data_IF_096531736722
#
_entry.id   IF_096531736722
#
_cell.length_a   1.000
_cell.length_b   1.000
_cell.length_c   1.000
_cell.angle_alpha   90.00
_cell.angle_beta   90.00
_cell.angle_gamma   90.00
#
_symmetry.space_group_name_H-M   'P 1'
#
loop_
_entity.id
_entity.type
_entity.pdbx_description
1 polymer ?
#
# COMPACT_ATOMS: atom_id res chain seq x y z
N UNK A 1 17.93 -58.00 138.83
CA UNK A 1 16.88 -58.25 137.27
C UNK A 1 15.53 -59.12 137.10
N UNK A 2 15.30 -58.70 136.78
CA UNK A 2 13.50 -59.70 136.83
C UNK A 2 13.69 -60.63 135.69
N UNK A 3 13.52 -61.89 136.07
CA UNK A 3 13.53 -62.78 134.95
C UNK A 3 11.73 -63.10 134.81
N UNK A 4 11.25 -63.46 133.97
CA UNK A 4 10.03 -64.11 133.77
C UNK A 4 10.46 -65.55 132.85
N UNK A 5 10.32 -66.51 133.42
CA UNK A 5 10.21 -67.92 132.65
C UNK A 5 8.53 -68.66 133.48
N UNK A 6 8.53 -69.36 132.31
CA UNK A 6 6.52 -69.69 132.28
C UNK A 6 5.73 -68.38 132.47
N UNK A 7 6.06 -67.71 131.91
CA UNK A 7 5.06 -66.49 132.19
C UNK A 7 5.06 -66.37 133.71
N UNK A 8 5.62 -66.71 134.92
CA UNK A 8 6.01 -65.52 136.18
C UNK A 8 7.20 -64.86 136.01
N UNK A 9 7.33 -63.78 136.24
CA UNK A 9 7.75 -62.58 136.50
C UNK A 9 8.60 -62.88 137.85
N UNK A 10 9.59 -63.12 138.27
CA UNK A 10 10.26 -62.61 139.57
C UNK A 10 11.85 -62.86 139.54
N UNK A 11 12.68 -61.89 140.44
CA UNK A 11 13.99 -61.41 140.76
C UNK A 11 14.45 -62.57 140.51
N UNK A 12 15.63 -62.09 139.62
CA UNK A 12 16.78 -62.92 139.43
C UNK A 12 17.83 -63.15 140.98
N UNK A 13 18.63 -64.34 141.05
CA UNK A 13 19.33 -64.26 142.36
C UNK A 13 20.94 -64.04 142.24
N UNK A 14 21.26 -62.87 142.73
CA UNK A 14 22.50 -62.41 142.80
C UNK A 14 23.60 -63.25 143.28
N UNK A 15 24.58 -63.79 143.00
CA UNK A 15 25.80 -64.13 143.12
C UNK A 15 27.04 -64.24 143.08
N UNK A 16 27.93 -63.65 143.46
CA UNK A 16 29.47 -62.98 143.23
C UNK A 16 29.20 -61.79 142.09
N UNK A 17 28.23 -61.27 142.02
CA UNK A 17 27.85 -60.32 140.75
C UNK A 17 27.75 -60.33 139.56
N UNK A 18 26.80 -61.98 140.00
CA UNK A 18 26.22 -62.14 138.46
C UNK A 18 24.78 -63.05 139.26
N UNK A 19 23.65 -62.38 138.12
CA UNK A 19 22.13 -62.56 138.37
C UNK A 19 22.10 -63.79 137.46
N UNK A 20 21.87 -64.48 138.35
CA UNK A 20 21.63 -66.13 137.62
C UNK A 20 19.72 -66.19 138.43
N UNK A 21 19.16 -67.74 137.36
CA UNK A 21 17.70 -67.75 137.96
C UNK A 21 17.92 -69.46 137.17
N UNK A 22 17.77 -70.41 138.03
CA UNK A 22 17.82 -71.91 137.93
C UNK A 22 16.00 -72.28 137.61
N UNK A 23 16.04 -72.61 136.14
CA UNK A 23 14.73 -72.89 135.90
C UNK A 23 14.58 -74.67 134.82
N UNK A 24 13.72 -75.14 134.70
CA UNK A 24 13.60 -76.46 133.98
C UNK A 24 12.67 -75.84 132.73
N UNK A 25 13.55 -76.09 131.50
CA UNK A 25 12.78 -76.26 130.35
C UNK A 25 11.35 -76.72 130.00
N UNK A 26 10.16 -76.70 129.77
CA UNK A 26 9.21 -77.78 129.00
C UNK A 26 9.41 -78.23 127.81
N UNK A 27 9.79 -76.98 126.99
CA UNK A 27 9.99 -77.22 125.42
C UNK A 27 11.28 -76.67 125.19
N UNK A 28 12.19 -77.26 123.72
CA UNK A 28 12.99 -76.79 123.20
C UNK A 28 13.33 -75.56 122.58
N UNK A 29 12.32 -75.01 122.55
CA UNK A 29 11.95 -73.48 121.99
C UNK A 29 11.94 -73.07 123.05
N UNK A 30 11.43 -72.83 124.59
CA UNK A 30 10.92 -71.89 125.38
C UNK A 30 11.72 -70.78 125.71
N UNK A 31 10.78 -69.50 125.55
CA UNK A 31 11.21 -68.28 125.70
C UNK A 31 11.83 -67.33 127.03
N UNK A 32 13.01 -67.34 127.68
CA UNK A 32 12.84 -67.12 128.68
C UNK A 32 13.05 -65.11 128.24
N UNK A 33 12.40 -64.41 129.35
CA UNK A 33 11.88 -62.67 129.01
C UNK A 33 12.69 -62.42 130.01
N UNK A 34 13.85 -61.68 129.96
CA UNK A 34 15.23 -60.73 130.90
C UNK A 34 14.66 -59.38 131.12
N UNK A 35 14.53 -58.98 131.79
CA UNK A 35 13.39 -57.66 132.05
C UNK A 35 14.75 -56.67 132.93
N UNK A 36 14.78 -55.44 132.42
CA UNK A 36 15.73 -54.62 132.53
C UNK A 36 15.58 -53.62 133.88
N UNK A 37 16.67 -53.24 134.78
CA UNK A 37 16.38 -53.03 136.46
C UNK A 37 16.03 -51.56 136.20
N UNK A 38 15.20 -50.64 135.26
CA UNK A 38 14.95 -49.03 135.13
C UNK A 38 15.86 -48.55 135.30
N UNK A 39 17.36 -49.04 134.45
CA UNK A 39 18.61 -47.81 134.64
C UNK A 39 17.67 -47.03 133.65
N UNK A 40 18.40 -45.51 133.43
CA UNK A 40 18.12 -44.95 132.54
C UNK A 40 19.78 -45.42 131.57
N UNK A 41 19.55 -45.72 130.48
CA UNK A 41 20.81 -46.16 129.33
C UNK A 41 20.87 -47.09 128.68
N UNK A 42 21.86 -47.98 128.25
CA UNK A 42 21.90 -49.07 127.01
C UNK A 42 22.14 -49.97 128.54
N UNK A 43 21.10 -51.08 128.22
CA UNK A 43 21.16 -52.16 128.67
C UNK A 43 21.66 -53.00 128.09
N UNK A 44 23.29 -53.44 128.26
CA UNK A 44 24.39 -54.30 128.10
C UNK A 44 24.22 -55.63 128.62
N UNK A 45 23.93 -56.82 127.56
CA UNK A 45 24.10 -58.43 128.40
C UNK A 45 25.20 -58.91 127.74
N UNK A 46 26.61 -58.95 128.30
CA UNK A 46 27.26 -59.78 128.49
C UNK A 46 27.59 -61.27 128.94
N UNK A 47 27.91 -62.20 128.48
CA UNK A 47 28.62 -63.43 128.96
C UNK A 47 27.32 -64.18 129.50
N UNK A 48 26.02 -64.29 128.65
CA UNK A 48 24.53 -65.15 128.91
C UNK A 48 25.41 -66.71 129.02
N UNK A 49 25.83 -67.16 129.82
CA UNK A 49 25.70 -68.80 129.76
C UNK A 49 24.77 -69.77 130.36
N UNK A 50 24.34 -70.74 129.44
CA UNK A 50 23.07 -71.43 129.90
C UNK A 50 23.64 -73.14 130.42
N UNK A 51 23.69 -73.24 131.69
CA UNK A 51 24.39 -74.50 132.18
C UNK A 51 23.09 -75.46 132.64
N UNK A 52 23.80 -76.67 133.09
CA UNK A 52 23.00 -77.42 133.75
C UNK A 52 23.21 -77.68 135.33
N UNK A 53 22.71 -77.47 136.16
CA UNK A 53 22.83 -77.36 137.91
C UNK A 53 22.18 -76.00 138.53
N UNK A 54 21.96 -76.64 139.56
CA UNK A 54 21.06 -75.65 140.63
C UNK A 54 21.87 -74.39 141.05
N UNK A 55 23.33 -73.98 140.67
CA UNK A 55 23.99 -73.04 140.88
C UNK A 55 25.43 -72.50 139.83
N UNK A 56 25.04 -71.51 139.68
CA UNK A 56 25.81 -70.89 138.49
C UNK A 56 27.49 -71.29 139.10
N UNK A 57 28.26 -71.72 138.24
CA UNK A 57 29.30 -71.75 137.60
C UNK A 57 29.98 -70.85 136.61
N UNK A 58 31.62 -70.75 136.78
CA UNK A 58 32.68 -69.58 136.53
C UNK A 58 32.18 -69.53 134.43
N UNK A 59 32.32 -68.69 133.96
CA UNK A 59 31.81 -67.96 132.86
C UNK A 59 33.09 -69.22 131.73
N UNK A 60 32.54 -69.80 130.84
CA UNK A 60 33.55 -70.30 129.88
C UNK A 60 33.43 -69.82 128.51
N UNK A 61 34.23 -69.08 127.59
CA UNK A 61 34.35 -68.40 125.95
C UNK A 61 34.00 -69.68 125.23
N UNK A 62 32.71 -69.64 123.86
CA UNK A 62 32.69 -70.87 123.36
C UNK A 62 34.30 -70.10 121.59
N UNK A 63 34.19 -72.10 121.41
CA UNK A 63 35.61 -71.93 120.54
C UNK A 63 34.79 -72.57 119.06
N UNK A 64 35.25 -71.46 117.62
CA UNK A 64 34.69 -71.86 116.50
C UNK A 64 35.30 -72.93 116.13
N UNK A 65 34.72 -73.97 115.15
CA UNK A 65 35.05 -75.23 114.50
C UNK A 65 34.84 -74.96 113.00
N UNK A 66 35.86 -74.73 112.20
CA UNK A 66 35.27 -74.75 110.79
C UNK A 66 35.36 -75.48 110.25
N UNK A 67 33.88 -76.24 109.15
CA UNK A 67 34.12 -77.34 108.30
C UNK A 67 34.42 -76.88 106.41
N UNK A 68 34.55 -78.40 106.19
CA UNK A 68 34.59 -78.22 104.68
C UNK A 68 33.56 -78.25 103.68
N UNK A 69 33.80 -77.32 102.50
CA UNK A 69 32.69 -77.17 101.96
C UNK A 69 32.03 -78.22 100.67
N UNK A 70 30.83 -77.84 100.35
CA UNK A 70 30.39 -78.63 99.14
C UNK A 70 28.97 -77.40 98.77
N UNK A 71 28.20 -77.81 96.99
CA UNK A 71 27.30 -77.60 96.39
C UNK A 71 26.90 -75.98 96.70
N UNK A 72 27.33 -75.80 94.99
CA UNK A 72 26.37 -74.33 94.30
C UNK A 72 27.76 -74.18 93.49
N UNK A 73 28.60 -73.76 93.64
CA UNK A 73 30.01 -73.16 92.96
C UNK A 73 30.43 -73.88 91.99
N UNK A 74 29.79 -75.25 91.90
CA UNK A 74 30.39 -76.00 90.68
C UNK A 74 29.59 -75.57 89.25
N UNK A 75 28.44 -75.47 89.60
CA UNK A 75 27.26 -74.76 88.54
C UNK A 75 27.58 -73.36 87.56
N UNK A 76 28.33 -72.77 87.91
CA UNK A 76 28.88 -71.81 86.60
C UNK A 76 29.50 -71.70 86.33
N UNK A 77 31.04 -72.75 86.40
CA UNK A 77 31.80 -73.14 85.47
C UNK A 77 31.61 -74.43 84.40
N UNK A 78 30.01 -75.05 85.02
CA UNK A 78 29.81 -75.76 83.57
C UNK A 78 28.81 -74.80 82.96
N UNK A 79 28.25 -73.99 82.81
CA UNK A 79 27.73 -72.98 82.20
C UNK A 79 28.52 -72.39 80.76
N UNK A 80 29.96 -72.04 81.61
CA UNK A 80 30.87 -71.43 80.35
C UNK A 80 31.39 -72.86 79.55
N UNK A 81 31.60 -74.12 80.04
CA UNK A 81 32.22 -75.20 79.16
C UNK A 81 30.65 -75.58 78.25
N UNK A 82 29.24 -75.32 78.73
CA UNK A 82 28.44 -75.87 77.43
C UNK A 82 28.62 -74.71 76.70
N UNK A 83 28.34 -73.44 76.62
CA UNK A 83 28.82 -72.62 75.60
C UNK A 83 29.93 -72.77 74.73
N UNK A 84 31.06 -73.58 74.63
CA UNK A 84 31.78 -73.69 74.15
C UNK A 84 32.36 -74.96 73.31
N UNK A 85 31.16 -75.72 73.89
CA UNK A 85 30.98 -77.20 73.04
C UNK A 85 30.10 -77.25 72.36
N UNK A 86 30.36 -77.41 71.04
CA UNK A 86 29.16 -77.19 69.73
C UNK A 86 28.12 -78.58 69.82
N UNK A 87 28.27 -79.65 70.78
CA UNK A 87 27.31 -80.04 70.50
C UNK A 87 26.33 -80.52 72.27
N UNK A 88 26.30 -79.41 73.12
CA UNK A 88 25.79 -79.09 73.90
C UNK A 88 24.09 -78.85 73.95
N UNK A 89 23.73 -79.44 75.29
CA UNK A 89 22.00 -79.23 74.94
C UNK A 89 21.74 -77.62 75.18
N UNK A 90 22.41 -76.68 75.76
CA UNK A 90 22.07 -75.45 75.96
C UNK A 90 22.50 -74.76 74.47
N UNK A 91 23.56 -74.89 73.44
CA UNK A 91 23.90 -74.54 72.20
C UNK A 91 22.62 -75.28 71.25
N UNK A 92 22.41 -76.70 71.37
CA UNK A 92 21.12 -77.30 70.69
C UNK A 92 19.67 -75.90 70.37
N UNK A 93 19.42 -75.44 71.72
CA UNK A 93 18.15 -74.48 72.57
C UNK A 93 18.47 -73.33 71.59
N UNK A 94 20.00 -72.52 71.64
CA UNK A 94 19.99 -71.52 71.30
C UNK A 94 20.39 -71.49 69.61
N UNK A 95 20.58 -72.16 69.29
CA UNK A 95 20.49 -72.48 67.54
C UNK A 95 19.28 -72.62 67.31
N UNK A 96 18.44 -73.54 67.68
CA UNK A 96 17.01 -73.64 67.21
C UNK A 96 16.20 -72.41 67.60
N UNK A 97 16.36 -71.44 68.56
CA UNK A 97 16.02 -70.30 69.10
C UNK A 97 16.43 -69.45 67.92
N UNK A 98 17.40 -69.46 67.61
CA UNK A 98 18.14 -68.41 66.37
C UNK A 98 17.78 -68.29 65.22
N UNK A 99 17.62 -69.96 64.83
CA UNK A 99 17.42 -70.34 63.42
C UNK A 99 15.41 -70.23 63.74
N UNK A 100 15.09 -70.10 64.46
CA UNK A 100 13.25 -69.53 64.20
C UNK A 100 13.40 -68.02 64.63
N UNK A 101 14.05 -67.17 64.94
CA UNK A 101 14.19 -66.25 65.11
C UNK A 101 14.06 -65.48 63.65
N UNK A 102 15.64 -66.34 63.23
CA UNK A 102 15.61 -66.07 61.70
C UNK A 102 14.66 -66.38 60.55
N UNK A 103 14.31 -67.66 60.97
CA UNK A 103 13.39 -68.19 60.39
C UNK A 103 11.80 -67.44 60.12
N UNK A 104 11.73 -66.57 60.73
CA UNK A 104 10.45 -66.08 61.22
C UNK A 104 10.56 -64.53 60.83
N UNK A 105 11.95 -63.56 61.13
CA UNK A 105 12.59 -62.85 60.38
C UNK A 105 12.50 -62.45 59.00
N UNK A 106 12.72 -64.08 58.32
CA UNK A 106 12.95 -63.86 56.82
C UNK A 106 11.21 -64.36 56.30
N UNK A 107 10.66 -64.86 57.01
CA UNK A 107 9.18 -65.18 56.44
C UNK A 107 8.18 -64.20 56.79
N UNK A 108 8.40 -63.31 57.79
CA UNK A 108 7.68 -61.95 58.25
C UNK A 108 8.00 -61.21 57.60
N UNK A 109 9.27 -60.40 57.58
CA UNK A 109 9.85 -59.19 57.11
C UNK A 109 10.01 -59.19 55.82
N UNK A 110 11.18 -60.19 55.34
CA UNK A 110 12.05 -60.17 54.44
C UNK A 110 10.51 -60.60 53.21
N UNK A 111 10.14 -61.97 53.23
CA UNK A 111 9.15 -62.20 52.45
C UNK A 111 7.78 -61.57 52.07
N UNK A 112 7.61 -60.97 53.22
CA UNK A 112 6.27 -59.81 52.91
C UNK A 112 6.87 -58.49 52.33
N UNK A 113 8.02 -58.14 52.69
CA UNK A 113 8.50 -56.72 52.12
C UNK A 113 8.47 -56.99 50.63
N UNK A 114 9.18 -58.27 50.45
CA UNK A 114 9.32 -58.70 48.69
C UNK A 114 7.77 -58.35 47.97
N UNK A 115 6.98 -59.24 48.72
CA UNK A 115 6.16 -59.32 48.47
C UNK A 115 5.13 -58.64 47.88
N UNK A 116 5.32 -57.31 49.17
CA UNK A 116 4.31 -56.53 48.92
C UNK A 116 5.64 -55.39 47.95
N UNK A 117 6.76 -54.87 47.75
CA UNK A 117 7.07 -54.66 46.43
C UNK A 117 7.47 -55.11 45.35
N UNK A 118 7.10 -56.81 45.00
CA UNK A 118 6.50 -57.07 44.20
C UNK A 118 4.87 -56.84 43.30
N UNK A 119 4.30 -56.89 44.02
CA UNK A 119 2.94 -55.82 43.91
C UNK A 119 2.82 -54.78 43.56
N UNK A 120 3.50 -54.31 44.43
CA UNK A 120 3.82 -52.55 44.14
C UNK A 120 3.86 -52.28 42.63
N UNK A 121 5.37 -52.65 42.15
CA UNK A 121 6.17 -52.88 41.43
C UNK A 121 5.31 -53.57 39.95
N UNK A 122 4.54 -54.55 40.57
CA UNK A 122 3.86 -55.25 39.06
C UNK A 122 2.53 -53.82 38.92
N UNK A 123 1.85 -53.30 39.92
CA UNK A 123 0.56 -52.36 39.38
C UNK A 123 1.51 -51.13 39.03
N UNK A 124 2.54 -50.53 39.08
CA UNK A 124 3.40 -49.65 38.72
C UNK A 124 3.79 -49.71 37.32
N UNK A 125 3.98 -51.25 36.98
CA UNK A 125 3.86 -51.53 35.37
C UNK A 125 2.62 -51.62 34.61
N UNK A 126 1.85 -52.35 35.38
CA UNK A 126 0.67 -52.13 34.74
C UNK A 126 -0.19 -51.01 34.13
N UNK A 127 0.28 -49.68 35.57
CA UNK A 127 -0.60 -48.46 34.83
C UNK A 127 0.81 -47.07 34.09
N UNK A 128 1.66 -47.95 34.00
CA UNK A 128 2.80 -47.38 33.27
C UNK A 128 2.47 -48.50 31.86
N UNK A 129 2.27 -49.62 31.63
CA UNK A 129 1.49 -49.98 30.29
C UNK A 129 0.02 -49.39 30.11
N UNK A 130 -0.89 -49.17 30.88
CA UNK A 130 -2.18 -48.87 30.27
C UNK A 130 -1.53 -47.05 30.04
N UNK A 131 -0.97 -46.18 30.89
CA UNK A 131 -0.39 -44.89 29.90
C UNK A 131 0.01 -45.22 29.04
N UNK A 132 0.80 -46.06 28.70
CA UNK A 132 1.91 -46.30 27.08
C UNK A 132 0.87 -46.83 25.94
N UNK A 133 -0.47 -46.92 26.52
CA UNK A 133 -1.11 -47.42 25.63
C UNK A 133 -1.79 -47.14 24.05
N UNK A 134 -1.11 -47.26 22.99
CA UNK A 134 -1.54 -46.86 21.63
C UNK A 134 -2.87 -46.95 20.99
N UNK A 135 -3.70 -46.23 20.89
CA UNK A 135 -4.91 -47.13 20.00
C UNK A 135 -5.67 -46.41 19.17
N UNK A 136 -6.11 -46.57 18.03
CA UNK A 136 -6.66 -45.70 16.74
C UNK A 136 -8.03 -45.80 17.00
N UNK A 137 -8.78 -44.48 16.65
CA UNK A 137 -10.29 -44.66 16.70
C UNK A 137 -10.95 -43.51 15.37
N UNK A 138 -11.96 -43.69 14.91
CA UNK A 138 -12.57 -43.02 14.31
C UNK A 138 -12.13 -41.58 14.76
N UNK A 139 -12.63 -41.50 16.05
CA UNK A 139 -12.32 -39.98 16.71
C UNK A 139 -10.56 -39.31 17.07
N UNK A 140 -10.08 -40.10 16.92
CA UNK A 140 -8.39 -39.55 17.07
C UNK A 140 -7.92 -40.59 17.59
N UNK A 141 -6.47 -40.28 17.92
CA UNK A 141 -5.30 -41.59 18.06
C UNK A 141 -5.00 -41.29 19.81
N UNK A 142 -5.95 -42.54 20.65
CA UNK A 142 -5.89 -42.47 22.23
C UNK A 142 -4.27 -43.14 22.89
N UNK A 143 -3.69 -42.07 23.80
CA UNK A 143 -2.29 -42.57 23.93
C UNK A 143 -2.59 -42.15 26.04
N UNK A 144 -2.68 -44.06 26.41
CA UNK A 144 -2.91 -43.69 27.61
C UNK A 144 -4.59 -43.19 27.89
N UNK A 145 -4.57 -42.29 28.88
CA UNK A 145 -5.71 -41.26 29.06
C UNK A 145 -5.91 -40.43 28.12
N UNK A 146 -5.04 -39.99 27.26
CA UNK A 146 -5.35 -38.78 26.36
C UNK A 146 -5.89 -39.28 25.04
N UNK A 147 -7.22 -38.76 24.33
CA UNK A 147 -7.36 -39.05 22.83
C UNK A 147 -6.91 -37.29 22.07
N UNK A 148 -5.94 -37.69 21.44
CA UNK A 148 -5.54 -36.27 20.38
C UNK A 148 -6.43 -36.72 19.13
N UNK A 149 -7.61 -35.99 19.43
CA UNK A 149 -8.34 -35.81 18.23
C UNK A 149 -8.03 -35.09 16.96
N UNK A 150 -8.47 -35.01 15.82
CA UNK A 150 -8.00 -34.78 14.55
C UNK A 150 -7.93 -32.88 14.87
N UNK A 151 -8.33 -32.32 15.82
CA UNK A 151 -7.94 -30.96 15.89
C UNK A 151 -7.23 -30.69 16.53
N UNK A 152 -6.72 -31.59 17.49
CA UNK A 152 -5.74 -31.29 18.68
C UNK A 152 -4.48 -31.64 18.03
N UNK A 153 -4.61 -32.78 16.87
CA UNK A 153 -3.32 -33.08 15.79
C UNK A 153 -3.28 -32.10 14.94
N UNK A 154 -4.27 -31.07 14.41
CA UNK A 154 -4.04 -30.33 13.43
C UNK A 154 -3.56 -29.11 14.19
N UNK A 155 -3.66 -28.62 15.47
CA UNK A 155 -2.94 -27.53 16.22
C UNK A 155 -1.87 -27.90 16.20
N UNK A 156 -1.24 -29.26 16.83
CA UNK A 156 0.39 -29.52 16.80
C UNK A 156 0.97 -29.53 15.87
N UNK A 157 0.04 -29.83 14.37
CA UNK A 157 0.92 -30.02 13.43
C UNK A 157 0.83 -27.98 12.93
N UNK A 158 0.22 -27.14 13.00
CA UNK A 158 0.42 -26.07 13.06
C UNK A 158 1.10 -25.29 14.11
N UNK A 159 1.54 -25.60 15.16
CA UNK A 159 2.50 -25.07 16.01
C UNK A 159 3.96 -25.94 15.77
N UNK A 160 4.03 -26.94 15.13
CA UNK A 160 5.51 -27.55 14.91
C UNK A 160 5.26 -28.34 13.55
N UNK A 161 5.22 -27.66 12.64
CA UNK A 161 5.17 -27.80 11.30
C UNK A 161 6.51 -28.48 10.31
N UNK A 162 7.65 -28.02 11.23
CA UNK A 162 8.88 -28.69 10.55
C UNK A 162 8.99 -30.21 10.65
N UNK A 163 8.67 -30.67 11.11
CA UNK A 163 8.61 -32.00 11.46
C UNK A 163 7.50 -33.25 11.54
N UNK A 164 6.54 -32.81 10.65
CA UNK A 164 5.39 -33.29 9.91
C UNK A 164 5.53 -33.85 8.61
N UNK A 165 5.64 -34.95 8.13
CA UNK A 165 5.95 -35.55 6.72
C UNK A 165 4.48 -36.38 6.98
N UNK A 166 3.38 -35.27 6.25
CA UNK A 166 2.02 -36.62 5.73
C UNK A 166 2.27 -37.55 4.60
N UNK A 167 2.58 -38.93 4.86
CA UNK A 167 2.63 -39.97 3.79
C UNK A 167 1.41 -41.13 3.91
N UNK A 168 0.86 -40.69 2.99
CA UNK A 168 -0.27 -41.61 3.38
C UNK A 168 -0.94 -41.35 1.72
N UNK A 169 -1.21 -42.57 0.99
CA UNK A 169 -1.40 -43.37 -0.14
C UNK A 169 -3.11 -42.48 -1.01
N UNK A 170 -3.87 -42.04 0.34
CA UNK A 170 -5.14 -41.68 0.04
C UNK A 170 -5.19 -39.95 1.02
N UNK A 171 -4.52 -39.42 1.21
CA UNK A 171 -4.91 -37.69 1.85
C UNK A 171 -5.93 -37.26 1.49
N UNK A 172 -7.12 -37.17 2.02
CA UNK A 172 -7.69 -35.79 1.75
C UNK A 172 -7.86 -34.73 2.72
N UNK A 173 -7.83 -33.75 1.49
CA UNK A 173 -8.17 -32.35 2.59
C UNK A 173 -9.45 -32.01 1.91
N UNK A 174 -9.81 -31.75 2.97
CA UNK A 174 -11.72 -30.73 2.23
C UNK A 174 -11.80 -29.42 2.12
N UNK A 175 -10.55 -28.79 2.76
CA UNK A 175 -10.55 -27.12 2.95
C UNK A 175 -9.23 -26.78 2.02
N UNK A 176 -9.03 -25.43 1.85
CA UNK A 176 -8.08 -24.89 0.66
C UNK A 176 -6.31 -25.33 1.50
N UNK A 177 -5.68 -25.96 0.78
CA UNK A 177 -4.44 -25.75 1.05
C UNK A 177 -3.66 -24.83 1.21
N UNK A 178 -4.22 -23.40 0.66
CA UNK A 178 -3.53 -22.38 0.50
C UNK A 178 -4.07 -21.21 0.81
N UNK A 179 -4.36 -20.59 2.08
CA UNK A 179 -4.96 -19.76 2.89
C UNK A 179 -4.74 -18.02 2.24
N UNK A 180 -5.15 -17.51 2.46
CA UNK A 180 -5.02 -15.66 2.11
C UNK A 180 -3.88 -15.77 2.86
N UNK A 181 -3.01 -14.86 2.02
CA UNK A 181 -1.78 -14.32 2.68
C UNK A 181 -0.91 -15.43 3.18
N UNK A 182 -1.08 -16.70 2.30
CA UNK A 182 -0.23 -17.91 2.52
C UNK A 182 0.74 -18.16 1.51
N UNK A 183 0.53 -17.04 0.56
CA UNK A 183 1.65 -16.78 -0.76
C UNK A 183 2.02 -15.20 -0.65
N UNK A 184 3.43 -14.98 0.26
CA UNK A 184 4.05 -13.77 0.26
C UNK A 184 5.45 -13.74 -1.03
N UNK A 185 5.51 -12.58 -1.02
CA UNK A 185 6.96 -12.38 -2.05
C UNK A 185 7.86 -13.40 -1.47
N UNK A 186 8.63 -12.81 -0.14
CA UNK A 186 9.39 -13.48 0.47
C UNK A 186 9.25 -15.26 0.30
N UNK A 187 8.38 -16.11 0.05
CA UNK A 187 8.17 -17.41 -0.23
C UNK A 187 8.09 -17.83 -2.04
N UNK A 188 8.05 -16.86 -2.63
CA UNK A 188 8.62 -17.09 -4.10
C UNK A 188 9.67 -16.68 -4.31
N UNK A 189 10.27 -17.37 -5.27
CA UNK A 189 11.68 -17.31 -5.79
C UNK A 189 11.51 -16.72 -6.58
N UNK A 190 12.83 -16.36 -7.15
CA UNK A 190 13.15 -15.06 -8.21
C UNK A 190 12.87 -15.78 -9.65
N UNK A 191 11.49 -15.25 -10.27
CA UNK A 191 11.09 -16.08 -11.49
C UNK A 191 10.60 -17.00 -11.76
N UNK A 192 10.27 -17.42 -10.51
CA UNK A 192 9.33 -18.57 -9.90
C UNK A 192 7.57 -18.20 -10.62
N UNK A 193 7.08 -17.04 -10.81
CA UNK A 193 6.47 -16.11 -11.60
C UNK A 193 6.78 -15.87 -13.04
N UNK A 194 6.33 -16.60 -13.95
CA UNK A 194 6.72 -16.17 -15.24
C UNK A 194 5.17 -15.70 -15.82
N UNK A 195 5.17 -15.22 -17.18
CA UNK A 195 3.81 -15.00 -18.13
C UNK A 195 3.04 -15.89 -17.70
N UNK A 196 3.49 -17.32 -18.66
CA UNK A 196 3.03 -18.18 -18.29
C UNK A 196 2.16 -19.40 -17.14
N UNK A 197 2.22 -18.09 -16.31
CA UNK A 197 2.04 -18.44 -14.42
C UNK A 197 0.62 -17.42 -14.29
N UNK A 198 0.29 -16.81 -15.01
CA UNK A 198 -0.31 -15.71 -14.85
C UNK A 198 -1.39 -15.57 -16.00
N UNK A 199 -2.92 -15.84 -15.90
CA UNK A 199 -3.65 -15.62 -16.98
C UNK A 199 -3.95 -14.17 -17.33
N UNK A 200 -4.49 -14.14 -18.71
CA UNK A 200 -4.17 -12.52 -18.93
C UNK A 200 -5.54 -12.05 -18.63
N UNK A 201 -5.23 -10.87 -17.82
CA UNK A 201 -6.17 -9.94 -17.52
C UNK A 201 -6.56 -9.96 -15.66
N UNK A 202 -5.34 -11.39 -15.31
CA UNK A 202 -5.55 -11.70 -13.80
C UNK A 202 -5.03 -10.77 -13.00
N UNK A 203 -3.86 -10.10 -13.15
CA UNK A 203 -3.16 -8.39 -13.09
C UNK A 203 -3.88 -7.20 -13.60
N UNK A 204 -4.91 -6.48 -13.27
CA UNK A 204 -5.45 -5.35 -13.59
C UNK A 204 -4.98 -3.97 -13.02
N UNK A 205 -4.68 -3.14 -13.84
CA UNK A 205 -4.04 -1.70 -13.43
C UNK A 205 -4.32 -1.42 -11.86
N UNK A 206 -5.68 -1.60 -11.28
CA UNK A 206 -5.77 -1.24 -10.01
C UNK A 206 -4.89 -2.19 -9.08
N UNK A 207 -3.79 -2.87 -9.44
CA UNK A 207 -3.40 -4.28 -8.78
C UNK A 207 -1.98 -3.93 -9.05
N UNK A 208 -1.45 -2.50 -9.95
CA UNK A 208 -0.35 -2.74 -10.07
C UNK A 208 0.56 -1.44 -8.96
N UNK A 209 1.50 -1.36 -8.71
CA UNK A 209 2.06 0.09 -7.77
C UNK A 209 2.51 0.37 -8.72
N UNK A 210 2.16 1.60 -9.21
CA UNK A 210 3.34 2.16 -10.67
C UNK A 210 4.35 3.37 -9.35
N UNK A 211 4.93 2.92 -9.69
CA UNK A 211 6.67 3.66 -9.00
C UNK A 211 7.30 4.03 -10.16
N UNK A 212 8.28 4.85 -9.20
CA UNK A 212 9.09 5.79 -10.06
C UNK A 212 10.19 4.80 -11.58
N UNK A 213 10.39 3.00 -10.26
CA UNK A 213 11.29 2.25 -11.69
C UNK A 213 10.51 1.87 -12.43
N UNK A 214 9.12 1.51 -12.28
CA UNK A 214 8.08 1.11 -13.30
C UNK A 214 7.83 2.16 -14.45
N UNK A 215 7.77 3.48 -14.20
CA UNK A 215 7.60 4.44 -15.03
C UNK A 215 9.27 4.87 -15.32
N UNK A 216 10.15 4.82 -15.14
CA UNK A 216 11.37 4.41 -15.55
C UNK A 216 11.91 3.15 -16.60
N UNK A 217 10.84 1.98 -16.15
CA UNK A 217 11.06 0.96 -17.57
C UNK A 217 10.11 0.96 -18.72
N UNK A 218 9.16 2.25 -18.58
CA UNK A 218 8.22 2.61 -19.26
C UNK A 218 8.59 3.66 -20.11
N UNK A 219 9.60 4.78 -19.73
CA UNK A 219 9.67 5.79 -20.51
C UNK A 219 11.03 5.42 -21.29
N UNK A 220 11.74 4.44 -20.74
CA UNK A 220 12.67 3.84 -21.33
C UNK A 220 12.62 3.41 -22.95
N UNK A 221 11.38 3.18 -23.18
CA UNK A 221 10.90 2.18 -24.26
C UNK A 221 10.72 3.88 -25.00
N UNK A 222 11.42 4.36 -25.96
CA UNK A 222 11.16 5.03 -26.85
C UNK A 222 10.12 5.19 -27.41
N UNK A 223 9.76 3.87 -28.12
CA UNK A 223 8.32 4.01 -28.79
C UNK A 223 6.86 3.97 -28.07
N UNK A 224 7.06 4.42 -26.88
CA UNK A 224 5.64 4.55 -25.72
C UNK A 224 6.12 6.11 -25.85
N UNK A 225 7.30 6.48 -25.58
CA UNK A 225 7.70 8.16 -25.32
C UNK A 225 6.92 8.39 -26.57
N UNK A 226 7.54 8.32 -27.95
CA UNK A 226 6.99 8.59 -29.08
C UNK A 226 5.57 9.16 -29.63
N UNK A 227 4.70 7.70 -28.69
CA UNK A 227 3.52 7.96 -29.25
C UNK A 227 2.63 8.51 -28.28
N UNK A 228 3.37 8.64 -26.94
CA UNK A 228 2.67 9.92 -25.95
C UNK A 228 3.03 11.30 -26.21
N UNK A 229 3.99 11.52 -26.72
CA UNK A 229 4.56 12.69 -27.09
C UNK A 229 3.67 12.85 -28.63
N UNK A 230 3.78 12.59 -29.27
CA UNK A 230 2.90 12.17 -30.36
C UNK A 230 1.85 13.06 -29.96
N UNK A 231 0.83 12.42 -29.38
CA UNK A 231 -0.43 12.70 -28.64
C UNK A 231 -0.66 13.95 -28.09
N UNK A 232 0.58 14.38 -27.24
CA UNK A 232 0.78 15.44 -26.69
C UNK A 232 0.66 16.71 -27.63
N UNK A 233 1.73 16.43 -28.04
CA UNK A 233 1.91 17.46 -29.63
C UNK A 233 0.78 17.39 -30.28
N UNK A 234 0.10 16.87 -30.79
CA UNK A 234 -1.26 16.74 -31.70
C UNK A 234 -1.96 17.36 -30.87
N UNK A 235 -2.26 17.48 -29.67
CA UNK A 235 -3.72 18.08 -28.96
C UNK A 235 -3.47 19.48 -28.66
N UNK A 236 -2.33 19.57 -28.23
CA UNK A 236 -1.57 21.34 -27.72
C UNK A 236 -1.59 21.72 -29.48
N UNK A 237 -1.30 20.82 -30.27
CA UNK A 237 -1.01 22.10 -31.63
C UNK A 237 -2.42 22.21 -32.09
N UNK A 238 -3.35 21.45 -31.81
CA UNK A 238 -4.75 21.86 -32.23
C UNK A 238 -5.55 23.00 -31.58
N UNK A 239 -5.26 22.78 -30.07
CA UNK A 239 -5.96 23.37 -28.89
C UNK A 239 -5.16 24.96 -29.49
N UNK A 240 -3.88 25.06 -29.68
CA UNK A 240 -3.26 26.57 -30.15
C UNK A 240 -3.24 26.94 -31.27
N UNK A 241 -3.57 26.06 -32.31
CA UNK A 241 -4.24 26.40 -33.56
C UNK A 241 -6.01 27.28 -33.45
N UNK A 242 -6.76 26.20 -32.66
CA UNK A 242 -8.09 26.69 -32.53
C UNK A 242 -8.32 27.98 -31.60
N UNK A 243 -7.32 28.08 -30.39
CA UNK A 243 -7.47 29.38 -29.48
C UNK A 243 -7.24 30.21 -30.14
N UNK A 244 -5.85 30.32 -31.14
CA UNK A 244 -5.22 31.79 -31.93
C UNK A 244 -5.95 32.23 -33.05
N UNK A 245 -6.84 33.01 -32.51
CA UNK A 245 -7.69 33.68 -33.67
C UNK A 245 -6.71 34.28 -34.61
N UNK A 246 -5.42 34.36 -34.79
CA UNK A 246 -4.40 34.42 -35.56
C UNK A 246 -3.57 33.98 -36.53
N UNK A 247 -3.99 32.40 -36.37
CA UNK A 247 -3.74 31.41 -37.26
C UNK A 247 -3.12 31.51 -38.70
N UNK A 248 -4.59 32.05 -39.62
CA UNK A 248 -4.74 32.82 -40.57
C UNK A 248 -3.77 33.75 -41.02
N UNK A 249 -3.58 35.16 -40.35
CA UNK A 249 -3.01 35.81 -39.80
C UNK A 249 -1.24 35.18 -40.38
N UNK A 250 -0.71 34.20 -39.52
CA UNK A 250 0.88 34.13 -39.93
C UNK A 250 0.66 33.20 -41.50
N UNK A 251 -0.03 32.29 -42.44
CA UNK A 251 -0.77 31.69 -42.95
C UNK A 251 0.19 32.45 -44.81
N UNK A 252 0.93 31.81 -44.91
CA UNK A 252 1.40 32.27 -46.59
C UNK A 252 1.30 31.03 -47.46
N UNK A 253 0.41 31.35 -48.00
CA UNK A 253 0.35 29.80 -49.19
C UNK A 253 -0.44 29.73 -50.03
N UNK A 254 -1.50 28.87 -50.59
CA UNK A 254 -2.35 28.83 -51.56
C UNK A 254 -3.40 28.39 -51.04
N UNK A 255 -4.95 29.09 -51.10
CA UNK A 255 -6.38 28.53 -50.38
C UNK A 255 -7.28 28.82 -51.70
N UNK A 256 -7.69 27.41 -52.34
CA UNK A 256 -8.90 27.85 -53.35
C UNK A 256 -8.11 27.76 -55.00
N UNK A 257 -6.66 28.30 -54.92
CA UNK A 257 -6.23 28.49 -56.48
C UNK A 257 -5.82 29.67 -56.08
N UNK A 258 -5.86 30.70 -54.59
CA UNK A 258 -5.50 32.27 -54.60
C UNK A 258 -4.32 31.78 -53.39
N UNK A 259 -3.36 32.90 -54.18
CA UNK A 259 -2.20 33.03 -53.22
C UNK A 259 -2.57 34.02 -52.55
N UNK A 260 -1.86 33.53 -50.88
CA UNK A 260 -2.29 34.56 -49.78
C UNK A 260 -0.62 34.72 -49.16
N UNK A 261 -0.21 35.84 -48.88
CA UNK A 261 0.74 36.51 -48.21
C UNK A 261 1.49 37.78 -48.26
N UNK A 262 3.25 37.34 -48.25
CA UNK A 262 3.95 38.54 -48.86
C UNK A 262 4.64 38.17 -49.77
N UNK A 263 5.09 38.95 -51.28
CA UNK A 263 5.42 39.19 -51.91
C UNK A 263 6.87 39.45 -52.21
N UNK A 264 8.01 39.08 -52.99
CA UNK A 264 9.21 38.96 -52.82
C UNK A 264 9.36 41.10 -52.97
N UNK A 265 8.62 41.89 -53.27
CA UNK A 265 8.80 43.61 -53.78
C UNK A 265 8.02 44.21 -53.44
N UNK A 266 6.83 43.83 -52.75
CA UNK A 266 5.60 44.79 -52.02
C UNK A 266 6.02 44.30 -50.49
N UNK A 267 5.59 45.46 -49.56
CA UNK A 267 5.46 45.89 -48.37
C UNK A 267 3.85 45.10 -48.05
N UNK A 268 3.32 44.81 -46.63
CA UNK A 268 1.97 44.12 -46.20
C UNK A 268 1.77 42.62 -47.28
N UNK A 269 0.27 42.39 -46.70
CA UNK A 269 0.12 41.02 -46.97
C UNK A 269 -0.62 41.16 -48.40
N UNK A 270 -1.39 40.23 -49.60
CA UNK A 270 -1.81 40.31 -50.40
C UNK A 270 -2.58 38.87 -51.01
N UNK A 271 -3.89 39.05 -51.25
CA UNK A 271 -4.40 37.91 -51.90
C UNK A 271 -4.51 38.29 -53.80
N UNK A 272 -3.90 37.47 -54.34
CA UNK A 272 -3.69 37.06 -55.84
C UNK A 272 -3.29 35.77 -56.60
N UNK A 273 -3.86 36.20 -57.91
CA UNK A 273 -3.88 34.71 -58.47
C UNK A 273 -2.79 33.97 -58.51
N UNK A 274 -2.50 32.89 -59.29
CA UNK A 274 -1.75 32.33 -59.34
C UNK A 274 -0.03 32.79 -59.94
N UNK A 275 -0.74 33.72 -61.04
CA UNK A 275 0.05 34.07 -61.61
C UNK A 275 0.09 36.03 -60.69
N UNK A 276 0.80 36.47 -59.85
CA UNK A 276 0.85 37.87 -58.93
C UNK A 276 0.43 39.05 -59.65
N UNK A 277 0.72 39.07 -60.55
CA UNK A 277 0.69 40.25 -61.62
C UNK A 277 -0.68 40.10 -62.02
N UNK A 278 -1.49 39.23 -62.46
CA UNK A 278 -2.33 39.09 -63.19
C UNK A 278 -3.60 39.64 -62.50
N UNK A 279 -3.81 39.22 -61.29
CA UNK A 279 -4.52 39.80 -60.32
C UNK A 279 -4.11 39.82 -58.57
N UNK A 280 -4.67 40.94 -58.19
CA UNK A 280 -4.90 40.65 -56.33
C UNK A 280 -5.28 41.97 -55.75
N UNK A 281 -5.67 42.26 -54.51
CA UNK A 281 -5.84 42.82 -52.94
C UNK A 281 -4.97 43.28 -52.26
N UNK A 282 -3.98 43.93 -52.00
CA UNK A 282 -3.29 44.35 -50.61
C UNK A 282 -4.58 44.95 -49.44
N UNK A 283 -3.51 44.55 -48.56
CA UNK A 283 -3.80 45.02 -46.83
C UNK A 283 -3.94 46.77 -46.15
N UNK A 284 -3.24 47.06 -47.79
CA UNK A 284 -3.05 48.30 -47.22
C UNK A 284 -1.99 48.95 -46.73
N UNK A 285 -1.31 47.75 -45.99
CA UNK A 285 0.12 47.97 -45.41
C UNK A 285 1.61 48.69 -46.08
N UNK A 286 2.03 49.77 -45.81
CA UNK A 286 3.42 50.45 -46.47
C UNK A 286 3.17 51.90 -45.98
N UNK A 287 4.36 52.20 -46.76
CA UNK A 287 4.98 53.38 -46.66
C UNK A 287 3.67 54.69 -48.57
N UNK A 288 3.36 55.65 -47.77
CA UNK A 288 2.52 56.57 -49.26
C UNK A 288 1.48 55.60 -49.58
N UNK A 289 1.38 56.08 -51.15
CA UNK A 289 0.06 55.63 -51.66
C UNK A 289 0.57 54.42 -52.35
N UNK A 290 0.39 53.21 -52.34
CA UNK A 290 0.35 51.58 -52.76
C UNK A 290 -1.12 51.35 -53.24
N UNK A 291 -0.61 50.49 -54.35
CA UNK A 291 -1.80 49.97 -54.92
C UNK A 291 -2.86 48.83 -54.00
N UNK A 292 -4.06 49.36 -54.05
CA UNK A 292 -4.95 48.93 -53.31
C UNK A 292 -5.58 47.44 -54.16
N UNK A 293 -5.86 47.32 -55.21
CA UNK A 293 -6.27 46.13 -55.89
C UNK A 293 -5.63 46.34 -57.70
N UNK A 294 -5.42 45.38 -57.73
CA UNK A 294 -4.94 45.55 -59.82
C UNK A 294 -5.79 44.29 -60.58
N UNK A 295 -5.63 44.71 -61.63
CA UNK A 295 -5.93 43.69 -63.00
C UNK A 295 -5.03 43.98 -63.78
N UNK A 296 -4.61 42.60 -64.60
CA UNK A 296 -3.14 42.87 -65.17
C UNK A 296 -2.25 43.51 -65.36
N UNK A 297 -1.52 43.81 -63.99
CA UNK A 297 -0.24 44.56 -63.88
C UNK A 297 1.11 44.46 -64.81
N UNK A 298 1.30 43.25 -65.34
CA UNK A 298 2.28 43.35 -66.26
C UNK A 298 3.28 42.30 -65.80
N UNK A 299 4.60 42.42 -65.44
CA UNK A 299 5.77 41.96 -65.23
C UNK A 299 6.42 42.58 -64.14
N UNK A 300 6.74 43.68 -64.02
CA UNK A 300 6.89 44.54 -63.11
C UNK A 300 6.29 45.39 -62.28
N UNK A 301 6.86 44.76 -61.14
CA UNK A 301 5.97 45.52 -59.65
C UNK A 301 6.37 47.39 -59.46
N UNK A 302 7.47 47.61 -60.25
CA UNK A 302 8.14 49.25 -60.39
C UNK A 302 7.40 50.10 -61.45
N UNK A 303 6.52 49.02 -62.53
CA UNK A 303 6.00 50.38 -63.41
C UNK A 303 4.62 49.05 -63.78
N UNK A 304 3.54 49.91 -63.56
CA UNK A 304 2.41 48.91 -64.13
C UNK A 304 2.43 49.29 -65.82
N UNK A 305 2.25 47.77 -66.66
CA UNK A 305 2.03 47.92 -68.08
C UNK A 305 0.53 48.51 -68.27
N UNK A 306 0.65 49.15 -70.30
CA UNK A 306 -0.06 49.52 -70.71
C UNK A 306 -1.53 49.08 -70.95
N UNK A 307 -1.64 47.60 -70.16
CA UNK A 307 -2.97 47.54 -70.26
C UNK A 307 -3.74 47.22 -68.67
N UNK A 308 -2.66 48.10 -67.96
CA UNK A 308 -2.64 47.56 -66.50
C UNK A 308 -4.61 48.46 -66.07
N UNK A 309 -4.93 47.92 -65.02
CA UNK A 309 -5.99 48.56 -64.41
C UNK A 309 -6.05 48.11 -63.03
N UNK A 310 -5.76 49.43 -62.29
CA UNK A 310 -5.76 49.18 -60.82
C UNK A 310 -6.57 50.19 -60.10
N UNK A 311 -6.58 50.67 -58.64
CA UNK A 311 -6.84 51.69 -57.96
C UNK A 311 -5.41 51.91 -56.63
N UNK A 312 -5.62 52.77 -56.31
CA UNK A 312 -4.44 53.05 -55.40
C UNK A 312 -5.11 53.29 -54.10
N UNK A 313 -4.39 53.02 -53.06
CA UNK A 313 -4.90 53.39 -51.14
C UNK A 313 -5.04 54.60 -51.14
N UNK A 314 -5.03 55.71 -52.21
CA UNK A 314 -6.00 56.76 -52.08
C UNK A 314 -6.81 56.87 -52.77
N UNK A 315 -7.49 56.05 -53.50
CA UNK A 315 -8.92 55.83 -54.01
C UNK A 315 -8.97 56.56 -55.93
N UNK A 316 -7.60 56.55 -55.89
CA UNK A 316 -7.26 57.08 -57.51
C UNK A 316 -7.58 55.91 -58.02
N UNK A 317 -8.29 55.43 -58.97
CA UNK A 317 -8.27 54.69 -60.15
C UNK A 317 -8.16 55.12 -61.45
N UNK A 318 -7.09 54.07 -61.93
CA UNK A 318 -5.95 54.13 -62.70
C UNK A 318 -6.21 52.84 -63.99
N UNK A 319 -7.46 53.55 -65.22
CA UNK A 319 -7.43 52.53 -66.34
C UNK A 319 -6.28 53.10 -67.99
N UNK A 320 -5.47 51.71 -68.03
CA UNK A 320 -4.16 52.37 -68.96
C UNK A 320 -5.03 51.83 -70.45
N UNK A 321 -6.24 50.87 -70.17
CA UNK A 321 -6.76 49.89 -71.51
C UNK A 321 -8.30 51.22 -71.43
N UNK A 322 -8.99 50.24 -72.51
CA UNK A 322 -10.35 50.51 -72.87
C UNK A 322 -11.12 50.48 -71.24
N UNK A 323 -12.05 51.02 -71.49
CA UNK A 323 -13.49 51.02 -70.60
C UNK A 323 -14.36 51.15 -71.16
N UNK A 324 -15.60 50.33 -71.21
CA UNK A 324 -16.70 49.79 -72.01
C UNK A 324 -17.77 49.99 -70.56
N UNK A 325 -18.41 51.27 -71.08
CA UNK A 325 -20.01 51.09 -70.04
C UNK A 325 -21.28 50.54 -70.22
N UNK A 326 -21.99 49.60 -70.09
CA UNK A 326 -23.01 49.27 -71.03
C UNK A 326 -24.29 49.90 -70.80
N UNK A 327 -24.60 50.98 -69.47
CA UNK A 327 -25.59 51.57 -69.39
C UNK A 327 -25.31 52.96 -69.11
N UNK A 328 -25.41 53.59 -68.40
CA UNK A 328 -25.03 55.01 -67.66
C UNK A 328 -23.54 55.41 -67.09
N UNK A 329 -23.04 56.29 -67.47
CA UNK A 329 -22.05 56.85 -66.72
C UNK A 329 -22.20 58.44 -66.26
N UNK A 330 -22.98 58.94 -64.96
CA UNK A 330 -23.18 59.61 -64.41
C UNK A 330 -21.95 60.40 -63.31
N UNK A 331 -21.41 61.58 -63.74
CA UNK A 331 -20.84 62.70 -63.00
C UNK A 331 -21.39 63.55 -61.83
N UNK A 332 -21.84 63.30 -61.53
CA UNK A 332 -22.41 63.89 -59.93
C UNK A 332 -21.60 64.78 -58.84
N UNK A 333 -22.17 65.83 -58.47
CA UNK A 333 -21.44 66.84 -57.14
C UNK A 333 -20.90 67.81 -58.48
N UNK A 334 -19.94 68.06 -57.48
CA UNK A 334 -18.68 69.16 -58.14
C UNK A 334 -17.29 68.32 -59.03
N UNK A 335 -18.31 67.36 -60.22
CA UNK A 335 -16.79 66.17 -60.72
C UNK A 335 -16.88 67.54 -62.25
N UNK A 336 -15.63 67.30 -62.54
CA UNK A 336 -14.88 67.47 -64.11
C UNK A 336 -14.33 66.49 -64.50
N UNK A 337 -14.59 66.63 -66.00
CA UNK A 337 -14.36 65.67 -67.07
C UNK A 337 -13.38 65.93 -67.97
N UNK A 338 -12.25 65.72 -67.56
CA UNK A 338 -10.80 66.23 -68.80
C UNK A 338 -10.73 65.39 -69.79
N UNK A 339 -11.20 65.98 -71.26
CA UNK A 339 -10.97 65.15 -72.68
C UNK A 339 -9.87 65.22 -73.15
N UNK A 340 -8.31 64.95 -73.27
CA UNK A 340 -7.28 65.15 -73.96
C UNK A 340 -7.29 65.16 -75.18
N UNK A 341 -8.51 63.83 -75.76
CA UNK A 341 -8.51 62.87 -77.09
C UNK A 341 -9.52 63.64 -77.56
N UNK A 342 -9.85 63.49 -78.99
CA UNK A 342 -11.04 63.09 -79.58
C UNK A 342 -12.64 62.81 -78.61
N UNK A 343 -13.70 63.72 -79.05
CA UNK A 343 -14.74 62.98 -78.21
C UNK A 343 -15.91 62.66 -79.03
N UNK A 344 -15.91 61.70 -79.46
CA UNK A 344 -16.95 61.10 -80.63
C UNK A 344 -18.39 60.60 -80.17
N UNK A 345 -19.62 61.46 -80.36
CA UNK A 345 -20.56 60.77 -80.20
C UNK A 345 -21.30 60.57 -81.08
N UNK A 346 -22.05 59.11 -80.99
CA UNK A 346 -22.46 58.33 -82.60
C UNK A 346 -23.98 58.89 -82.46
N UNK A 347 -24.84 59.42 -81.38
CA UNK A 347 -26.01 60.22 -81.65
C UNK A 347 -25.69 61.68 -81.36
N UNK A 348 -27.09 62.56 -81.64
CA UNK A 348 -26.83 63.43 -80.95
C UNK A 348 -26.60 63.92 -79.48
N UNK A 349 -25.76 64.74 -78.79
CA UNK A 349 -25.50 64.81 -77.69
C UNK A 349 -26.56 66.27 -77.73
N UNK A 350 -27.01 66.10 -76.19
CA UNK A 350 -28.05 66.67 -75.31
C UNK A 350 -27.19 67.89 -74.22
N UNK A 351 -26.87 69.23 -74.75
CA UNK A 351 -26.48 70.21 -73.90
C UNK A 351 -27.87 70.94 -73.31
N UNK A 352 -28.10 70.47 -71.85
CA UNK A 352 -28.67 71.61 -71.12
C UNK A 352 -28.39 73.13 -70.39
N UNK A 353 -27.26 73.11 -70.79
CA UNK A 353 -26.56 74.63 -70.56
C UNK A 353 -25.50 74.96 -71.82
N UNK A 354 -25.30 76.51 -71.79
CA UNK A 354 -24.19 77.11 -72.66
C UNK A 354 -23.34 75.84 -73.25
N UNK A 355 -22.46 76.54 -74.64
CA UNK A 355 -21.63 75.39 -74.82
C UNK A 355 -20.62 76.58 -74.84
N UNK A 356 -19.49 76.46 -73.91
CA UNK A 356 -18.28 77.72 -73.85
C UNK A 356 -17.20 77.21 -74.56
N UNK A 357 -16.65 77.51 -76.09
CA UNK A 357 -15.65 77.20 -77.16
C UNK A 357 -14.47 77.85 -76.57
N UNK A 358 -14.62 78.76 -76.05
CA UNK A 358 -13.23 79.73 -75.59
C UNK A 358 -12.88 80.35 -76.76
N UNK A 359 -11.52 80.22 -77.05
CA UNK A 359 -11.36 81.23 -78.50
C UNK A 359 -11.52 80.42 -79.79
N UNK A 360 -12.06 78.73 -79.29
CA UNK A 360 -12.58 78.13 -80.68
C UNK A 360 -13.66 78.37 -81.41
N UNK A 361 -13.64 77.64 -82.32
CA UNK A 361 -14.72 77.50 -83.91
C UNK A 361 -15.70 76.42 -83.47
N UNK A 362 -16.48 76.68 -84.09
CA UNK A 362 -17.64 75.21 -83.97
C UNK A 362 -17.97 75.33 -85.56
N UNK A 363 -17.08 73.95 -85.65
CA UNK A 363 -17.03 73.40 -87.64
C UNK A 363 -18.25 72.81 -88.04
N UNK A 364 -19.09 72.73 -89.00
CA UNK A 364 -20.10 72.25 -89.43
C UNK A 364 -19.32 71.19 -90.61
N UNK A 365 -20.06 69.79 -90.63
CA UNK A 365 -19.68 69.03 -92.29
C UNK A 365 -20.08 69.88 -93.37
N UNK A 366 -19.44 69.89 -94.36
CA UNK A 366 -19.18 70.40 -95.61
C UNK A 366 -19.15 71.61 -95.82
N UNK A 367 -18.21 71.64 -97.09
CA UNK A 367 -17.48 72.42 -97.88
C UNK A 367 -18.11 73.88 -97.62
N UNK A 368 -17.58 74.93 -97.61
CA UNK A 368 -18.30 76.70 -97.57
C UNK A 368 -17.89 76.99 -99.50
N UNK A 369 -18.88 77.68 -100.04
CA UNK A 369 -18.72 78.20 -101.30
C UNK A 369 -16.91 78.94 -101.74
N UNK A 370 -16.71 79.59 -100.22
CA UNK A 370 -15.39 80.30 -100.55
C UNK A 370 -13.67 79.27 -100.75
N UNK A 371 -14.21 78.00 -99.86
CA UNK A 371 -13.24 76.78 -99.64
C UNK A 371 -12.90 77.40 -98.57
N UNK A 372 -13.10 75.69 -97.64
CA UNK A 372 -12.82 75.71 -96.61
C UNK A 372 -14.06 74.94 -95.93
N UNK A 373 -14.20 74.21 -94.33
CA UNK A 373 -15.28 74.23 -93.34
C UNK A 373 -16.50 74.81 -93.61
N UNK A 374 -17.71 74.66 -93.39
CA UNK A 374 -18.64 75.29 -92.52
C UNK A 374 -18.46 75.37 -91.28
N UNK A 375 -18.55 76.73 -91.06
CA UNK A 375 -18.78 77.80 -89.88
C UNK A 375 -19.84 77.21 -89.21
N UNK A 376 -20.44 77.35 -88.03
CA UNK A 376 -21.43 77.99 -87.24
C UNK A 376 -21.25 79.65 -87.48
N UNK A 377 -22.89 80.10 -87.45
CA UNK A 377 -22.97 81.58 -87.63
C UNK A 377 -23.61 82.09 -86.36
N UNK A 378 -22.86 82.48 -85.17
CA UNK A 378 -23.90 82.90 -84.27
C UNK A 378 -24.81 84.67 -84.90
N UNK A 379 -26.10 84.01 -84.48
CA UNK A 379 -26.83 85.06 -84.36
C UNK A 379 -26.45 86.94 -84.35
N UNK A 380 -25.50 86.81 -83.08
CA UNK A 380 -25.05 87.81 -82.48
C UNK A 380 -23.73 88.66 -83.81
N UNK A 381 -23.03 87.33 -84.59
CA UNK A 381 -21.81 87.95 -85.36
C UNK A 381 -22.20 88.35 -86.35
N UNK A 382 -23.67 89.19 -86.77
CA UNK A 382 -24.27 89.49 -88.08
C UNK A 382 -24.27 91.25 -87.70
N UNK A 383 -23.16 91.49 -88.48
CA UNK A 383 -23.29 93.51 -88.36
C UNK A 383 -23.88 94.15 -89.22
N UNK A 384 -24.16 93.17 -90.28
CA UNK A 384 -25.05 93.67 -91.38
C UNK A 384 -24.95 92.41 -92.32
N UNK A 385 -26.83 92.01 -92.78
CA UNK A 385 -26.93 90.54 -93.15
C UNK A 385 -27.29 91.31 -94.65
N UNK A 386 -26.50 91.13 -96.21
CA UNK A 386 -27.09 91.23 -97.23
C UNK A 386 -28.02 89.61 -97.50
N UNK A 387 -28.90 89.91 -97.61
CA UNK A 387 -30.00 88.15 -98.31
C UNK A 387 -29.72 88.51 -99.36
N UNK A 388 -29.12 87.43 -99.98
CA UNK A 388 -28.67 87.10 -101.28
C UNK A 388 -29.87 86.13 -101.49
N UNK A 389 -31.28 86.94 -102.27
CA UNK A 389 -32.25 86.28 -102.47
C UNK A 389 -31.97 85.91 -103.85
N UNK A 390 -31.66 84.32 -104.16
CA UNK A 390 -31.33 83.66 -105.61
C UNK A 390 -32.98 83.71 -106.04
N UNK A 391 -33.02 85.09 -106.67
CA UNK A 391 -34.66 85.34 -107.37
C UNK A 391 -33.93 86.18 -108.46
N UNK A 392 -33.23 85.39 -109.43
CA UNK A 392 -33.09 86.63 -111.04
C UNK A 392 -33.76 87.36 -110.88
N UNK A 393 -34.09 88.76 -110.42
CA UNK A 393 -35.67 89.60 -110.13
C UNK A 393 -35.01 90.12 -111.77
N UNK A 394 -34.11 90.36 -112.11
CA UNK A 394 -33.62 90.86 -112.94
C UNK A 394 -33.73 90.40 -114.37
N UNK A 395 -33.56 88.75 -114.39
CA UNK A 395 -34.12 88.19 -115.36
C UNK A 395 -35.71 87.69 -115.58
N UNK A 396 -36.13 87.91 -113.98
CA UNK A 396 -37.80 87.87 -114.07
C UNK A 396 -38.50 89.06 -114.58
N UNK A 397 -37.57 90.13 -114.69
CA UNK A 397 -38.13 91.67 -114.46
C UNK A 397 -38.01 91.91 -116.62
N UNK A 398 -36.67 91.08 -117.12
CA UNK A 398 -36.67 91.01 -118.54
C UNK A 398 -37.33 89.71 -119.08
N UNK A 399 -37.98 89.04 -118.19
CA UNK A 399 -39.17 88.25 -118.71
C UNK A 399 -40.54 88.64 -118.94
N UNK A 400 -40.68 89.34 -117.70
CA UNK A 400 -42.15 90.23 -117.69
C UNK A 400 -41.86 90.94 -118.29
N UNK A 401 -41.28 92.01 -118.97
CA UNK A 401 -41.06 93.42 -119.85
C UNK A 401 -41.19 93.00 -120.84
N UNK A 402 -40.68 91.45 -121.38
CA UNK A 402 -40.72 91.05 -122.47
C UNK A 402 -42.37 90.56 -122.99
N UNK A 403 -43.37 89.70 -121.71
CA UNK A 403 -44.44 89.38 -121.87
C UNK A 403 -44.79 90.61 -122.04
N UNK A 404 -45.11 91.37 -121.20
CA UNK A 404 -45.63 93.20 -121.68
C UNK A 404 -45.72 93.64 -122.71
N UNK A 405 -44.43 93.68 -123.46
CA UNK A 405 -43.97 93.93 -124.72
C UNK A 405 -44.91 93.37 -125.62
N UNK A 406 -44.94 91.96 -125.84
CA UNK A 406 -45.63 90.80 -126.52
C UNK A 406 -47.32 91.45 -126.79
N UNK A 407 -47.85 91.46 -125.12
CA UNK A 407 -49.38 91.65 -125.18
C UNK A 407 -49.86 93.16 -125.46
N UNK A 408 -49.33 94.33 -125.37
CA UNK A 408 -49.14 95.62 -125.28
C UNK A 408 -49.73 96.28 -124.25
N UNK A 409 -49.74 95.58 -123.26
CA UNK A 409 -49.93 96.08 -121.67
C UNK A 409 -48.97 97.24 -120.94
N UNK A 410 -49.36 98.61 -121.37
CA UNK A 410 -48.53 99.70 -120.87
C UNK A 410 -49.07 99.92 -119.37
N UNK A 411 -47.95 99.63 -118.50
CA UNK A 411 -48.50 100.37 -116.84
C UNK A 411 -48.01 101.52 -117.20
N UNK A 412 -49.28 102.30 -116.39
CA UNK A 412 -48.39 103.99 -115.80
C UNK A 412 -47.71 104.17 -114.34
#
# INVERSE_FOLDING_TARGET
MDITIQNVRSPALEHNGRYYKVFQPRTRDELLKLHHMGCVGDTVLTDIQLEQGDFPTSFVEPTVTQRTLSGLFKDMRSIELELRDPNSTLWGKIQQNNQGALTQFFDKNVKSAIAQTAKEIRQEVRDAANSARVQVTPEGVTIGSTTLTGEQLASTISTSSKGVDIIAPKVRVKSDMIVDGAVTAGKLAAGSVTAENIQAGAITGDKISVDDALIKNLTARDALIDKLTSKEIFATKIESVVSSSTFLEAYQGKIGGFTLGQFDQGGGRWISGVNKFAVGMGNGEGYGTQTAFWANWGNNWNQAGPRAWHVDTDGQMYCKNDAHFSAETNFTGESNTNFYGTVKFTQSPIFAGNINMGNSNIFGNGYNPAGGVNKVVWWSELESVAFRKHTDIDAIKKRLNRIESHLGISSS
#
